data_IF_711194140301
#
_entry.id   IF_711194140301
#
_cell.length_a   1.000
_cell.length_b   1.000
_cell.length_c   1.000
_cell.angle_alpha   90.00
_cell.angle_beta   90.00
_cell.angle_gamma   90.00
#
_symmetry.space_group_name_H-M   'P 1'
#
loop_
_entity.id
_entity.type
_entity.pdbx_description
1 polymer ?
#
# COMPACT_ATOMS: atom_id res chain seq x y z
N UNK A 1 -5.40 -20.81 24.39
CA UNK A 1 -6.15 -20.72 23.13
C UNK A 1 -6.31 -22.13 22.69
N UNK A 2 -7.03 -22.73 22.30
CA UNK A 2 -6.91 -23.51 21.50
C UNK A 2 -7.95 -23.51 19.96
N UNK A 3 -7.40 -24.40 18.68
CA UNK A 3 -7.90 -23.84 17.45
C UNK A 3 -9.11 -23.65 17.36
N UNK A 4 -10.22 -24.19 18.03
CA UNK A 4 -11.81 -24.52 18.13
C UNK A 4 -12.09 -22.38 18.37
N UNK A 5 -11.42 -21.71 19.27
CA UNK A 5 -11.19 -20.73 20.02
C UNK A 5 -11.09 -19.67 18.80
N UNK A 6 -9.56 -20.28 18.10
CA UNK A 6 -9.45 -18.70 16.64
C UNK A 6 -10.46 -19.27 15.69
N UNK A 7 -11.15 -20.55 15.60
CA UNK A 7 -11.94 -20.76 14.75
C UNK A 7 -13.52 -19.43 15.10
N UNK A 8 -14.36 -19.90 16.36
CA UNK A 8 -14.82 -19.20 16.45
C UNK A 8 -14.85 -17.63 16.38
N UNK A 9 -13.95 -17.13 16.83
CA UNK A 9 -13.53 -15.61 17.09
C UNK A 9 -13.16 -15.10 15.26
N UNK A 10 -12.87 -15.85 14.20
CA UNK A 10 -12.65 -15.30 13.27
C UNK A 10 -14.41 -15.54 12.58
N UNK A 11 -15.16 -16.61 12.50
CA UNK A 11 -16.46 -16.20 12.12
C UNK A 11 -17.05 -14.97 12.87
N UNK A 12 -16.94 -14.44 14.07
CA UNK A 12 -17.56 -13.03 14.47
C UNK A 12 -16.85 -11.95 13.83
N UNK A 13 -15.80 -11.99 13.26
CA UNK A 13 -14.98 -10.56 13.31
C UNK A 13 -16.06 -9.81 11.46
N UNK A 14 -16.07 -8.50 11.80
CA UNK A 14 -17.04 -7.80 11.20
C UNK A 14 -15.81 -7.31 10.22
N UNK A 15 -16.39 -7.89 8.68
CA UNK A 15 -15.74 -7.91 7.75
C UNK A 15 -16.38 -6.35 6.63
N UNK A 16 -14.89 -5.48 5.89
CA UNK A 16 -15.66 -4.78 5.31
C UNK A 16 -15.28 -4.91 3.96
N UNK A 17 -16.27 -4.98 2.34
CA UNK A 17 -16.06 -5.23 1.51
C UNK A 17 -14.63 -4.01 0.63
N UNK A 18 -13.76 -4.91 0.42
CA UNK A 18 -13.17 -3.78 -0.50
C UNK A 18 -12.91 -4.55 -1.77
N UNK A 19 -13.63 -4.09 -2.67
CA UNK A 19 -13.20 -4.23 -4.47
C UNK A 19 -13.73 -5.73 -4.33
N UNK A 20 -14.96 -6.45 -3.60
CA UNK A 20 -14.93 -7.81 -3.78
C UNK A 20 -14.26 -8.78 -3.14
N UNK A 21 -13.22 -7.75 -1.92
CA UNK A 21 -12.87 -8.68 -1.21
C UNK A 21 -13.51 -8.27 0.09
N UNK A 22 -13.78 -9.54 1.15
CA UNK A 22 -13.74 -9.29 2.58
C UNK A 22 -12.06 -8.65 2.97
N UNK A 23 -12.78 -7.67 3.88
CA UNK A 23 -10.93 -7.53 4.94
C UNK A 23 -11.45 -7.09 6.12
N UNK A 24 -10.70 -7.47 7.11
CA UNK A 24 -10.73 -7.74 8.45
C UNK A 24 -9.74 -6.43 8.48
N UNK A 25 -10.28 -5.07 9.28
CA UNK A 25 -9.54 -4.14 9.45
C UNK A 25 -8.98 -4.57 10.61
N UNK A 26 -7.87 -3.61 11.27
CA UNK A 26 -6.63 -3.83 12.32
C UNK A 26 -7.43 -3.34 13.95
N UNK A 27 -8.52 -2.77 13.75
CA UNK A 27 -9.28 -2.87 14.81
C UNK A 27 -10.30 -3.68 15.28
N UNK A 28 -10.29 -4.69 14.87
CA UNK A 28 -11.22 -5.49 14.27
C UNK A 28 -10.56 -7.00 14.94
N UNK A 29 -8.80 -6.91 14.65
CA UNK A 29 -7.90 -8.06 15.03
C UNK A 29 -7.53 -8.00 16.62
N UNK A 30 -7.60 -6.85 16.50
CA UNK A 30 -7.23 -6.36 18.08
C UNK A 30 -8.16 -6.33 19.20
N UNK A 31 -9.36 -6.29 18.74
CA UNK A 31 -10.57 -6.96 19.65
C UNK A 31 -10.48 -8.48 20.04
N UNK A 32 -10.40 -8.85 18.61
CA UNK A 32 -10.44 -10.29 19.11
C UNK A 32 -9.04 -11.21 19.36
N UNK A 33 -7.73 -10.34 19.45
CA UNK A 33 -7.03 -10.60 20.40
C UNK A 33 -7.32 -10.19 21.87
N UNK A 34 -7.78 -9.46 22.45
CA UNK A 34 -8.02 -9.27 23.88
C UNK A 34 -9.04 -9.83 23.94
N UNK A 35 -10.22 -10.51 23.51
CA UNK A 35 -10.84 -11.40 23.72
C UNK A 35 -10.42 -13.14 24.03
N UNK A 36 -9.38 -13.42 23.21
CA UNK A 36 -8.04 -14.59 22.89
C UNK A 36 -7.40 -14.35 24.16
N UNK A 37 -6.88 -13.48 24.30
CA UNK A 37 -5.59 -12.89 25.06
C UNK A 37 -6.25 -11.61 26.21
N UNK A 38 -6.72 -11.91 27.18
CA UNK A 38 -7.06 -10.48 27.80
C UNK A 38 -6.26 -10.28 28.59
N UNK A 39 -4.92 -10.92 29.15
CA UNK A 39 -3.79 -10.61 29.97
C UNK A 39 -2.45 -10.30 28.59
N UNK A 40 -2.57 -10.64 27.16
CA UNK A 40 -1.65 -10.05 26.47
C UNK A 40 -1.14 -9.21 26.19
N UNK A 41 0.35 -9.10 25.23
CA UNK A 41 0.64 -7.95 25.35
C UNK A 41 0.91 -7.83 23.65
N UNK A 42 0.53 -6.84 23.29
CA UNK A 42 0.90 -6.00 21.76
C UNK A 42 1.90 -5.11 22.28
N UNK A 43 3.27 -4.88 21.51
CA UNK A 43 4.36 -4.18 21.54
C UNK A 43 4.70 -3.56 20.02
N UNK A 44 5.27 -2.68 19.51
CA UNK A 44 5.37 -2.19 18.29
C UNK A 44 6.82 -0.72 18.68
N UNK A 45 8.21 -1.59 17.84
CA UNK A 45 9.47 -1.12 18.22
C UNK A 45 9.48 -0.47 16.89
N UNK A 46 10.45 0.64 16.47
CA UNK A 46 10.74 1.44 15.51
C UNK A 46 12.39 0.15 15.19
N UNK A 47 12.25 0.12 14.17
CA UNK A 47 13.21 -1.03 13.80
C UNK A 47 14.53 -0.08 13.16
N UNK A 48 14.16 0.71 12.17
CA UNK A 48 14.47 1.93 11.99
C UNK A 48 14.08 2.93 10.96
N UNK A 49 14.33 3.92 11.26
CA UNK A 49 14.14 5.39 10.89
C UNK A 49 14.61 6.38 10.15
N UNK A 50 14.63 6.80 9.05
CA UNK A 50 15.78 7.83 8.27
C UNK A 50 15.27 7.83 6.69
N UNK A 51 15.37 8.97 6.08
CA UNK A 51 15.64 9.49 4.94
C UNK A 51 13.71 9.55 4.40
N UNK A 52 12.84 9.56 5.46
CA UNK A 52 11.81 9.62 5.11
C UNK A 52 11.41 8.30 5.15
N UNK A 53 11.64 7.38 5.40
CA UNK A 53 11.05 6.31 5.89
C UNK A 53 11.00 5.52 7.00
N UNK A 54 10.14 4.90 7.92
CA UNK A 54 10.36 4.21 8.43
C UNK A 54 10.04 2.30 8.45
N UNK A 55 10.73 1.47 9.49
CA UNK A 55 10.26 0.16 9.39
C UNK A 55 10.26 0.09 10.61
N UNK A 56 8.93 -0.46 11.09
CA UNK A 56 8.14 -1.01 12.56
C UNK A 56 8.12 -2.39 12.63
N UNK A 57 8.48 -2.92 13.79
CA UNK A 57 8.41 -4.49 14.16
C UNK A 57 7.06 -4.83 15.07
N UNK A 58 5.61 -5.33 14.93
CA UNK A 58 4.78 -5.36 16.16
C UNK A 58 5.39 -6.94 16.64
N UNK A 59 5.32 -7.03 18.07
CA UNK A 59 5.34 -8.45 18.76
C UNK A 59 4.00 -8.80 19.43
N UNK A 60 3.24 -9.43 19.23
CA UNK A 60 2.31 -10.18 20.10
C UNK A 60 3.00 -11.49 21.71
N UNK A 61 2.71 -11.44 22.34
CA UNK A 61 2.65 -12.19 23.15
C UNK A 61 0.88 -12.41 24.29
N UNK A 62 1.64 -13.75 24.87
CA UNK A 62 0.38 -14.10 26.12
C UNK A 62 0.58 -13.90 27.51
N UNK A 63 0.02 -14.06 28.32
CA UNK A 63 0.27 -13.56 29.51
C UNK A 63 1.56 -13.99 30.48
N UNK A 64 2.41 -14.89 30.08
CA UNK A 64 3.98 -15.36 29.95
C UNK A 64 4.34 -14.51 29.33
N UNK A 65 4.67 -13.41 28.92
CA UNK A 65 4.99 -13.22 28.09
C UNK A 65 5.96 -13.51 26.35
N UNK A 66 5.76 -14.90 26.68
CA UNK A 66 5.49 -16.05 25.44
C UNK A 66 5.25 -15.39 24.12
N UNK A 67 6.22 -14.87 23.30
CA UNK A 67 5.75 -14.68 21.45
C UNK A 67 4.54 -15.33 20.89
N UNK A 68 4.04 -14.89 20.66
CA UNK A 68 2.96 -15.72 20.10
C UNK A 68 3.17 -15.51 18.42
N UNK A 69 3.30 -14.36 18.36
CA UNK A 69 3.57 -13.99 16.62
C UNK A 69 4.35 -12.62 16.17
N UNK A 70 4.75 -11.95 15.36
CA UNK A 70 5.48 -11.10 15.15
C UNK A 70 5.17 -10.30 13.34
N UNK A 71 4.90 -9.31 13.13
CA UNK A 71 5.21 -8.67 12.24
C UNK A 71 5.87 -7.20 11.77
N UNK A 72 5.85 -6.82 10.71
CA UNK A 72 6.68 -5.66 10.25
C UNK A 72 6.03 -5.16 8.93
N UNK A 73 6.19 -4.16 9.32
CA UNK A 73 5.90 -3.30 8.16
C UNK A 73 6.64 -2.11 8.10
N UNK A 74 6.84 -1.53 6.62
CA UNK A 74 7.50 -0.09 6.48
C UNK A 74 6.87 0.83 5.32
N UNK A 75 6.70 2.03 5.70
CA UNK A 75 6.17 3.34 4.96
C UNK A 75 7.33 4.16 4.64
N UNK A 76 6.68 5.12 3.65
CA UNK A 76 7.83 5.91 3.18
C UNK A 76 6.92 7.10 3.03
N UNK A 77 7.33 7.96 3.68
CA UNK A 77 6.79 9.58 4.04
C UNK A 77 6.50 10.34 2.30
N UNK A 78 4.74 10.61 2.11
CA UNK A 78 4.41 11.02 1.03
C UNK A 78 4.16 9.68 -0.30
N UNK A 79 4.19 8.53 -0.04
CA UNK A 79 4.13 7.40 -0.74
C UNK A 79 2.29 7.32 -1.15
N UNK A 80 1.78 8.12 -0.21
CA UNK A 80 0.09 7.96 -0.55
C UNK A 80 -0.67 8.72 0.31
N UNK A 81 -2.17 8.78 0.26
CA UNK A 81 -2.54 9.88 0.89
C UNK A 81 -2.52 10.21 2.53
N UNK A 82 -2.26 8.99 2.92
CA UNK A 82 -2.46 9.26 4.53
C UNK A 82 -0.56 9.05 4.93
N UNK A 83 0.08 8.50 3.82
CA UNK A 83 1.64 9.25 4.28
C UNK A 83 2.07 10.13 4.02
N UNK A 84 1.43 10.93 3.94
CA UNK A 84 2.12 12.78 3.25
C UNK A 84 1.87 13.29 4.82
N UNK A 85 0.95 12.99 5.84
CA UNK A 85 1.13 13.13 7.64
C UNK A 85 1.42 12.10 8.67
N UNK A 86 0.68 11.19 8.17
CA UNK A 86 0.82 10.09 9.15
C UNK A 86 1.48 8.41 8.81
N UNK A 87 2.74 8.40 8.11
CA UNK A 87 3.23 7.50 7.93
C UNK A 87 3.74 6.54 8.72
N UNK A 88 4.15 7.29 9.94
CA UNK A 88 4.59 6.53 11.47
C UNK A 88 3.77 5.81 11.84
N UNK A 89 2.13 6.35 11.83
CA UNK A 89 1.26 5.28 12.86
C UNK A 89 0.46 4.55 12.27
N UNK A 90 0.44 4.90 10.27
CA UNK A 90 -0.19 3.94 9.60
C UNK A 90 1.12 2.72 9.51
N UNK A 91 2.31 2.68 9.23
CA UNK A 91 3.37 1.62 9.32
C UNK A 91 3.41 0.85 10.90
N UNK A 92 2.99 1.67 12.13
CA UNK A 92 2.54 0.70 13.15
C UNK A 92 1.47 0.04 12.86
N UNK A 93 0.07 0.66 12.51
CA UNK A 93 -0.76 -0.08 11.97
C UNK A 93 -0.89 -1.16 12.10
N UNK A 94 -0.06 -0.91 10.35
CA UNK A 94 0.61 -2.47 9.19
C UNK A 94 1.18 -3.58 9.88
N UNK A 95 1.99 -2.86 10.80
CA UNK A 95 3.03 -4.05 11.64
C UNK A 95 2.00 -4.71 12.66
N UNK A 96 1.09 -4.22 13.55
CA UNK A 96 0.28 -5.19 14.00
C UNK A 96 -1.11 -5.30 13.62
N UNK A 97 -1.30 -5.01 12.37
CA UNK A 97 -2.02 -6.08 12.10
C UNK A 97 -1.55 -7.54 11.01
N UNK A 98 -0.54 -6.94 10.53
CA UNK A 98 0.11 -8.22 10.37
C UNK A 98 0.58 -9.45 11.51
N UNK A 99 0.94 -8.95 12.73
CA UNK A 99 1.44 -9.61 13.65
C UNK A 99 0.24 -10.55 13.98
N UNK A 100 -0.97 -9.39 13.41
CA UNK A 100 -2.15 -10.37 14.28
C UNK A 100 -2.84 -10.99 13.50
N UNK A 101 -2.57 -11.23 12.07
CA UNK A 101 -2.68 -11.76 11.22
C UNK A 101 -2.21 -13.06 10.96
N UNK A 102 -0.88 -12.98 11.13
CA UNK A 102 0.10 -14.40 11.43
C UNK A 102 -0.10 -14.84 12.97
N UNK A 103 -0.99 -14.78 13.56
CA UNK A 103 -1.46 -15.15 14.50
C UNK A 103 -2.98 -16.33 14.36
N UNK A 104 -3.28 -15.73 13.17
CA UNK A 104 -4.54 -16.83 12.74
C UNK A 104 -5.78 -15.68 12.97
N UNK A 105 -5.37 -14.70 13.29
CA UNK A 105 -6.66 -13.17 13.55
C UNK A 105 -7.18 -13.24 11.84
N UNK A 106 -8.28 -13.26 11.11
CA UNK A 106 -8.68 -12.60 10.24
C UNK A 106 -7.93 -13.00 8.91
N UNK A 107 -7.46 -14.31 9.27
CA UNK A 107 -6.56 -15.06 8.36
C UNK A 107 -7.06 -15.44 6.47
N UNK A 108 -8.58 -15.61 6.67
CA UNK A 108 -9.33 -15.40 5.72
C UNK A 108 -9.98 -14.56 4.58
N UNK A 109 -9.45 -12.94 4.77
CA UNK A 109 -9.26 -12.08 4.09
C UNK A 109 -8.16 -11.93 3.52
N UNK A 110 -7.11 -11.19 4.42
CA UNK A 110 -6.04 -11.00 3.77
C UNK A 110 -4.89 -10.57 5.01
N UNK A 111 -3.65 -10.88 4.81
CA UNK A 111 -2.49 -10.35 5.78
C UNK A 111 -2.15 -9.50 5.10
N UNK A 112 -2.21 -8.97 3.64
CA UNK A 112 -1.78 -7.35 3.47
C UNK A 112 -2.57 -6.36 4.19
N UNK A 113 -2.34 -4.91 4.27
CA UNK A 113 -2.85 -4.19 5.13
C UNK A 113 -3.92 -3.74 3.43
N UNK A 114 -4.96 -2.74 4.21
CA UNK A 114 -5.85 -2.36 3.15
C UNK A 114 -5.37 -1.17 2.27
N UNK A 115 -4.10 -0.36 2.74
CA UNK A 115 -3.61 0.16 1.98
C UNK A 115 -2.61 -0.87 0.78
N UNK A 116 -2.06 -1.45 1.16
CA UNK A 116 -1.56 -2.62 0.71
C UNK A 116 -1.89 -3.34 -0.70
N UNK A 117 -3.13 -3.44 -0.45
CA UNK A 117 -4.58 -3.99 -1.59
C UNK A 117 -5.16 -2.68 -2.21
N UNK A 118 -5.23 -1.73 -1.49
CA UNK A 118 -5.19 -0.34 -2.39
C UNK A 118 -4.26 0.15 -3.20
N UNK A 119 -3.18 0.42 -2.39
CA UNK A 119 -1.53 0.67 -3.69
C UNK A 119 -1.54 -0.35 -4.65
N UNK A 120 -1.29 -1.37 -4.61
CA UNK A 120 -1.43 -2.56 -5.56
C UNK A 120 -2.40 -2.50 -6.51
N UNK A 121 -3.77 -2.48 -5.86
CA UNK A 121 -5.39 -1.90 -6.89
C UNK A 121 -4.92 -1.06 -7.73
N UNK A 122 -4.24 0.43 -7.12
CA UNK A 122 -4.26 1.41 -7.73
C UNK A 122 -3.43 1.67 -9.18
N UNK A 123 -2.10 0.47 -8.76
CA UNK A 123 -0.88 0.49 -9.93
C UNK A 123 -1.41 -0.51 -10.98
N UNK A 124 -1.94 -1.47 -10.37
CA UNK A 124 -3.08 -2.59 -11.37
C UNK A 124 -4.07 -1.55 -12.23
N UNK A 125 -4.94 -0.59 -11.97
CA UNK A 125 -5.78 -0.25 -12.15
C UNK A 125 -5.52 0.68 -13.36
N UNK A 126 -4.15 1.50 -12.50
CA UNK A 126 -3.77 2.61 -13.47
C UNK A 126 -3.17 2.17 -14.81
N UNK A 127 -2.58 0.88 -14.88
CA UNK A 127 -2.00 0.04 -15.36
C UNK A 127 -3.01 -0.20 -16.44
N UNK A 128 -4.24 -0.91 -16.30
CA UNK A 128 -5.59 -1.83 -17.06
C UNK A 128 -5.93 -0.60 -17.87
N UNK A 129 -6.65 0.57 -17.31
CA UNK A 129 -7.55 1.70 -17.96
C UNK A 129 -6.23 2.56 -18.66
N UNK A 130 -5.17 2.50 -18.54
CA UNK A 130 -4.12 3.55 -19.40
C UNK A 130 -4.07 2.61 -21.06
N UNK A 131 -4.31 0.80 -20.99
CA UNK A 131 -4.30 0.50 -21.82
C UNK A 131 -5.67 0.45 -22.62
N UNK A 132 -6.47 -0.03 -22.04
CA UNK A 132 -7.74 0.34 -22.58
C UNK A 132 -8.49 2.00 -23.11
N UNK A 133 -8.20 2.89 -22.00
CA UNK A 133 -8.43 4.15 -22.46
C UNK A 133 -7.10 4.77 -23.95
N UNK A 134 -6.15 4.01 -23.78
CA UNK A 134 -4.73 4.35 -25.00
C UNK A 134 -5.27 3.73 -26.40
N UNK A 135 -5.85 2.31 -26.53
CA UNK A 135 -6.70 1.85 -27.30
C UNK A 135 -7.37 2.49 -27.63
N UNK A 136 -8.31 3.39 -27.79
CA UNK A 136 -9.43 4.13 -28.19
C UNK A 136 -8.84 5.28 -28.54
N UNK A 137 -8.14 5.96 -28.15
CA UNK A 137 -7.45 7.58 -28.44
C UNK A 137 -6.46 7.51 -29.53
N UNK A 138 -6.63 8.39 -30.91
CA UNK A 138 -5.53 8.44 -31.32
C UNK A 138 -4.44 9.09 -31.24
N UNK A 139 -3.37 9.44 -31.42
CA UNK A 139 -2.04 9.25 -31.02
C UNK A 139 -1.96 11.31 -31.18
N UNK A 140 -2.65 12.23 -31.34
CA UNK A 140 -3.03 13.24 -31.79
C UNK A 140 -4.07 13.79 -30.19
N UNK A 141 -4.86 13.05 -29.43
CA UNK A 141 -5.34 13.40 -28.49
C UNK A 141 -4.92 13.51 -27.05
N UNK A 142 -5.55 14.31 -26.34
CA UNK A 142 -5.20 14.70 -25.40
C UNK A 142 -5.17 13.49 -23.99
N UNK A 143 -3.56 13.27 -23.05
CA UNK A 143 -4.13 12.36 -22.24
C UNK A 143 -5.48 12.27 -21.04
N UNK A 144 -5.93 11.74 -20.92
CA UNK A 144 -6.86 11.13 -19.46
C UNK A 144 -6.32 12.02 -18.42
N UNK A 145 -7.11 12.13 -17.41
CA UNK A 145 -6.58 12.38 -15.97
C UNK A 145 -6.01 11.42 -15.54
N UNK A 146 -6.34 10.51 -15.28
CA UNK A 146 -5.57 9.06 -15.10
C UNK A 146 -4.53 8.72 -15.41
N UNK A 147 -4.45 8.99 -16.67
CA UNK A 147 -2.82 8.68 -17.28
C UNK A 147 -1.70 9.82 -17.05
N UNK A 148 -2.31 11.19 -16.75
CA UNK A 148 -1.38 12.06 -15.88
C UNK A 148 -0.95 12.13 -14.41
N UNK A 149 -2.08 10.99 -13.76
CA UNK A 149 -1.34 10.72 -12.39
C UNK A 149 -0.52 9.90 -12.22
N UNK A 150 -0.75 8.79 -13.03
CA UNK A 150 0.35 7.43 -13.36
C UNK A 150 1.70 8.29 -13.84
N UNK A 151 1.66 8.52 -14.67
CA UNK A 151 3.09 9.39 -15.22
C UNK A 151 3.60 10.25 -14.24
N UNK A 152 3.54 11.05 -13.45
CA UNK A 152 3.54 11.49 -12.48
C UNK A 152 3.86 11.01 -11.30
N UNK A 153 2.98 9.53 -10.78
CA UNK A 153 3.66 8.85 -10.08
C UNK A 153 4.87 7.82 -10.26
N UNK A 154 5.06 7.78 -11.44
CA UNK A 154 6.05 7.04 -11.81
C UNK A 154 7.09 7.87 -12.09
N UNK A 155 6.95 9.13 -12.15
CA UNK A 155 8.28 10.28 -12.35
C UNK A 155 8.85 10.06 -11.30
N UNK A 156 8.16 10.22 -9.65
CA UNK A 156 8.67 10.32 -8.66
C UNK A 156 8.96 8.87 -8.09
N UNK A 157 8.40 7.75 -8.28
CA UNK A 157 9.14 6.80 -8.34
C UNK A 157 10.73 6.80 -8.90
N UNK A 158 11.22 7.05 -9.68
CA UNK A 158 12.49 6.94 -10.32
C UNK A 158 13.22 8.15 -10.22
N UNK A 159 12.91 8.99 -8.96
CA UNK A 159 13.27 10.36 -9.02
C UNK A 159 13.57 11.37 -10.21
N UNK A 160 12.32 11.58 -11.25
CA UNK A 160 12.46 12.68 -11.90
C UNK A 160 11.69 13.42 -12.09
N UNK A 161 11.82 14.68 -12.07
CA UNK A 161 10.76 16.20 -11.85
C UNK A 161 10.17 16.44 -13.31
N UNK A 162 9.02 16.61 -12.86
CA UNK A 162 7.86 16.94 -14.03
C UNK A 162 8.31 17.55 -14.65
N UNK A 163 8.97 19.03 -14.43
CA UNK A 163 10.02 19.97 -14.94
C UNK A 163 10.76 19.57 -16.33
N UNK A 164 11.52 18.59 -16.12
CA UNK A 164 12.54 18.04 -16.83
C UNK A 164 11.94 16.78 -17.95
N UNK A 165 10.84 16.34 -17.47
CA UNK A 165 9.98 15.78 -18.56
C UNK A 165 9.20 16.78 -19.46
N UNK A 166 8.60 17.73 -18.86
CA UNK A 166 7.80 18.54 -19.74
C UNK A 166 8.63 19.61 -20.29
N UNK A 167 10.18 19.90 -19.88
CA UNK A 167 10.65 20.66 -20.53
C UNK A 167 11.20 19.65 -22.01
N UNK A 168 11.33 18.30 -22.25
CA UNK A 168 12.36 17.92 -23.33
C UNK A 168 10.41 17.64 -24.52
N UNK A 169 9.68 17.91 -23.64
CA UNK A 169 8.14 18.08 -25.38
C UNK A 169 8.09 19.18 -25.26
N UNK A 170 8.86 20.30 -24.16
CA UNK A 170 8.13 21.70 -25.05
C UNK A 170 6.83 21.84 -24.44
N UNK A 171 6.24 21.40 -23.38
CA UNK A 171 4.83 22.07 -22.47
C UNK A 171 5.10 22.05 -21.12
N UNK A 172 4.33 23.00 -20.38
CA UNK A 172 4.58 23.50 -19.09
C UNK A 172 3.83 22.31 -18.33
N UNK A 173 3.22 21.21 -18.79
CA UNK A 173 2.12 20.54 -17.52
C UNK A 173 1.81 19.09 -18.36
N UNK A 174 1.73 18.38 -17.61
CA UNK A 174 1.23 16.77 -18.25
C UNK A 174 0.11 16.56 -18.83
N UNK A 175 -0.81 17.53 -18.53
CA UNK A 175 -2.35 17.29 -19.41
C UNK A 175 -2.18 18.06 -20.66
N UNK A 176 -0.95 18.84 -20.86
CA UNK A 176 -0.61 19.63 -22.31
C UNK A 176 -0.88 18.39 -23.39
N UNK A 177 -0.26 16.78 -22.33
CA UNK A 177 0.79 16.03 -23.25
C UNK A 177 -0.30 15.04 -24.86
N UNK A 178 0.01 14.86 -26.01
CA UNK A 178 -0.67 14.01 -26.71
C UNK A 178 -0.30 12.95 -26.48
N UNK A 179 -1.29 11.38 -26.46
CA UNK A 179 -0.86 10.25 -26.48
C UNK A 179 0.12 9.65 -26.58
N UNK A 180 0.92 10.49 -27.84
CA UNK A 180 2.25 9.96 -28.63
C UNK A 180 3.37 10.02 -27.38
N UNK A 181 3.31 11.37 -27.01
CA UNK A 181 4.35 11.90 -25.99
C UNK A 181 4.11 11.64 -24.54
N UNK A 182 2.86 10.84 -24.52
CA UNK A 182 2.98 10.04 -22.37
C UNK A 182 3.63 8.87 -23.18
N UNK A 183 3.28 8.06 -23.96
CA UNK A 183 3.90 6.70 -23.97
C UNK A 183 5.09 6.99 -24.51
N UNK A 184 5.92 7.60 -25.25
CA UNK A 184 7.20 8.00 -24.92
C UNK A 184 8.06 8.37 -23.83
N UNK A 185 7.40 9.42 -23.13
CA UNK A 185 7.31 9.38 -21.75
C UNK A 185 7.56 8.17 -20.80
N UNK A 186 6.78 7.12 -20.82
CA UNK A 186 6.18 6.50 -19.72
C UNK A 186 7.64 5.65 -20.41
N UNK A 187 8.34 5.46 -21.71
CA UNK A 187 8.99 4.21 -21.86
C UNK A 187 10.40 4.61 -21.42
N UNK A 188 10.88 6.14 -21.28
CA UNK A 188 11.72 6.68 -20.85
C UNK A 188 12.00 6.66 -19.25
N UNK A 189 10.98 6.94 -18.84
CA UNK A 189 10.98 6.10 -17.35
C UNK A 189 11.21 4.45 -17.15
N UNK A 190 10.45 4.28 -17.80
CA UNK A 190 11.09 2.25 -17.33
C UNK A 190 12.20 1.77 -17.71
N UNK A 191 12.76 3.03 -18.46
CA UNK A 191 14.45 2.69 -18.76
C UNK A 191 15.41 2.92 -18.06
N UNK A 192 14.78 4.38 -17.47
CA UNK A 192 15.85 4.54 -15.98
C UNK A 192 15.38 3.70 -14.88
N UNK A 193 13.96 3.37 -14.78
CA UNK A 193 13.78 2.14 -13.70
C UNK A 193 14.32 1.06 -13.51
N UNK A 194 14.70 0.84 -15.00
CA UNK A 194 15.43 -0.70 -15.20
C UNK A 194 17.18 -0.03 -14.69
N UNK A 195 17.29 1.05 -15.15
CA UNK A 195 19.52 1.70 -15.18
C UNK A 195 19.52 1.54 -13.24
N UNK A 196 18.14 2.06 -12.52
CA UNK A 196 18.81 2.22 -11.01
C UNK A 196 18.42 0.73 -9.97
N UNK A 197 17.46 -0.13 -10.88
CA UNK A 197 17.84 -1.65 -9.88
C UNK A 197 19.36 -2.37 -10.19
#
# INVERSE_FOLDING_TARGET
>A
MEFKDLKRINEELKTIDVKGKQYVEVNQRVMAFRELYPEGSIYSDIVEMGNGVVTIKATVSDADGRILATGMAYEKEGSGFINKTSYIENCETSAVGRALGFLGIGIDGSIASYEEVENAKVQQNAKKMTAEELGNLKGSDKVTAGAVDFIRNFAREVNTEERSICGYYGINRFEERSVEQWEKAVSVLEEKKKRNQ
#
